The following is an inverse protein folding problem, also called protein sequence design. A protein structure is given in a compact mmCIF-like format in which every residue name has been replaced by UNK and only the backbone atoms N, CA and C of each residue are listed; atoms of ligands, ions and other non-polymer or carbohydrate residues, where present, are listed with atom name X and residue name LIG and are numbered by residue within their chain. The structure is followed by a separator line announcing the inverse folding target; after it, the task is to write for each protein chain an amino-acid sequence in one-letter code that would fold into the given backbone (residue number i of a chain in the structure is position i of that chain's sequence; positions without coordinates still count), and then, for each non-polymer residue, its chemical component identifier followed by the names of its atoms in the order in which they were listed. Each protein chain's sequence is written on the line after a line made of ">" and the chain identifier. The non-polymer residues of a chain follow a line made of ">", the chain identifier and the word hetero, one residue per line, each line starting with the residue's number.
data_IF_816216707571
#
_entry.id   IF_816216707571
#
_cell.length_a   1.000
_cell.length_b   1.000
_cell.length_c   1.000
_cell.angle_alpha   90.00
_cell.angle_beta   90.00
_cell.angle_gamma   90.00
#
_symmetry.space_group_name_H-M   'P 1'
#
loop_
_entity.id
_entity.type
_entity.pdbx_description
1 polymer ?
#
# COMPACT_ATOMS: atom_id res chain seq x y z
N UNK A 1 -36.15 -20.18 -40.93
CA UNK A 1 -34.36 -19.98 -41.77
C UNK A 1 -33.70 -19.90 -40.80
N UNK A 2 -32.92 -20.99 -40.28
CA UNK A 2 -31.48 -21.24 -40.40
C UNK A 2 -30.59 -20.05 -39.79
N UNK A 3 -30.01 -20.19 -38.40
CA UNK A 3 -29.08 -21.27 -38.31
C UNK A 3 -27.54 -20.82 -38.71
N UNK A 4 -26.26 -20.48 -37.44
CA UNK A 4 -25.50 -19.76 -37.59
C UNK A 4 -24.58 -19.52 -36.27
N UNK A 5 -23.99 -20.76 -36.00
CA UNK A 5 -23.03 -20.94 -34.56
C UNK A 5 -22.13 -20.13 -34.58
N UNK A 6 -21.32 -19.71 -33.83
CA UNK A 6 -19.90 -18.71 -33.94
C UNK A 6 -19.58 -19.24 -32.14
N UNK A 7 -18.95 -20.22 -31.96
CA UNK A 7 -18.43 -20.19 -30.48
C UNK A 7 -16.72 -20.08 -30.89
N UNK A 8 -16.61 -18.64 -30.27
CA UNK A 8 -14.89 -18.96 -30.33
C UNK A 8 -14.38 -18.82 -28.79
N UNK A 9 -14.15 -19.91 -28.51
CA UNK A 9 -13.06 -20.18 -27.41
C UNK A 9 -11.67 -19.06 -27.40
N UNK A 10 -11.26 -18.25 -26.83
CA UNK A 10 -9.89 -18.12 -26.73
C UNK A 10 -9.48 -18.12 -25.43
N UNK A 11 -8.82 -19.73 -25.37
CA UNK A 11 -8.34 -20.36 -23.97
C UNK A 11 -6.94 -19.80 -24.06
N UNK A 12 -6.33 -18.34 -24.06
CA UNK A 12 -5.08 -18.06 -23.99
C UNK A 12 -4.12 -19.13 -22.99
N UNK A 13 -3.23 -19.75 -23.17
CA UNK A 13 -2.17 -20.85 -22.65
C UNK A 13 -1.74 -19.88 -21.67
N UNK A 14 -2.02 -20.46 -20.32
CA UNK A 14 -1.29 -20.44 -19.39
C UNK A 14 -0.09 -21.78 -19.64
N UNK A 15 0.43 -22.16 -20.15
CA UNK A 15 1.18 -23.40 -20.19
C UNK A 15 2.52 -23.25 -20.13
N UNK A 16 3.42 -22.86 -18.92
CA UNK A 16 3.95 -22.38 -19.17
C UNK A 16 4.57 -21.63 -17.19
N UNK A 17 3.93 -22.01 -16.32
CA UNK A 17 4.48 -21.92 -15.33
C UNK A 17 5.00 -22.85 -14.24
N UNK A 18 6.06 -23.31 -13.99
CA UNK A 18 6.83 -24.27 -13.10
C UNK A 18 5.90 -24.68 -12.63
N UNK A 19 5.68 -26.36 -12.49
CA UNK A 19 5.10 -26.88 -11.60
C UNK A 19 5.00 -26.81 -10.15
N UNK A 20 7.01 -26.53 -9.93
CA UNK A 20 7.23 -26.23 -8.71
C UNK A 20 6.72 -24.99 -8.30
N UNK A 21 6.15 -23.94 -8.73
CA UNK A 21 5.76 -22.45 -8.26
C UNK A 21 4.00 -22.98 -7.98
N UNK A 22 2.92 -23.56 -9.12
CA UNK A 22 1.89 -23.82 -8.66
C UNK A 22 1.30 -24.45 -7.31
N UNK A 23 2.33 -25.10 -6.76
CA UNK A 23 2.47 -25.64 -5.29
C UNK A 23 2.61 -25.07 -4.07
N UNK A 24 3.01 -23.25 -4.32
CA UNK A 24 3.32 -22.65 -3.56
C UNK A 24 2.77 -21.32 -4.09
N UNK A 25 2.07 -20.65 -5.11
CA UNK A 25 1.63 -19.98 -4.86
C UNK A 25 1.24 -19.69 -7.06
N UNK A 26 -0.11 -19.04 -6.75
CA UNK A 26 -0.89 -18.77 -8.29
C UNK A 26 -1.01 -17.53 -8.23
N UNK A 27 0.01 -16.41 -9.19
CA UNK A 27 0.33 -15.37 -9.58
C UNK A 27 -0.54 -14.51 -10.02
N UNK A 28 -1.38 -13.72 -9.92
CA UNK A 28 -2.41 -13.01 -11.01
C UNK A 28 -1.65 -11.86 -11.58
N UNK A 29 -0.97 -12.40 -12.81
CA UNK A 29 -0.16 -11.34 -13.62
C UNK A 29 -1.40 -10.12 -14.34
N UNK A 30 -2.66 -10.52 -14.27
CA UNK A 30 -3.66 -10.02 -15.15
C UNK A 30 -4.10 -8.83 -13.92
N UNK A 31 -3.89 -8.81 -12.86
CA UNK A 31 -4.59 -8.07 -11.84
C UNK A 31 -4.43 -6.97 -12.33
N UNK A 32 -3.06 -6.38 -12.85
CA UNK A 32 -3.22 -4.88 -13.16
C UNK A 32 -3.77 -4.02 -14.00
N UNK A 33 -4.53 -5.28 -15.39
CA UNK A 33 -5.33 -5.00 -16.05
C UNK A 33 -6.36 -4.71 -15.77
N UNK A 34 -6.87 -5.52 -14.66
CA UNK A 34 -8.32 -5.02 -13.72
C UNK A 34 -8.48 -4.41 -12.56
N UNK A 35 -7.28 -4.10 -12.18
CA UNK A 35 -7.24 -3.30 -10.62
C UNK A 35 -6.58 -2.19 -10.70
N UNK A 36 -5.58 -1.76 -12.21
CA UNK A 36 -5.21 -0.73 -11.88
C UNK A 36 -3.65 -0.74 -11.44
N UNK A 37 -2.93 -2.00 -10.54
CA UNK A 37 -1.53 -2.37 -10.10
C UNK A 37 -1.98 -3.83 -10.16
N UNK A 38 0.02 -4.51 -10.19
CA UNK A 38 0.50 -5.82 -10.10
C UNK A 38 -0.50 -6.11 -8.63
N UNK A 39 -0.23 -7.40 -7.91
CA UNK A 39 0.01 -8.18 -7.08
C UNK A 39 0.73 -7.84 -6.35
N UNK A 40 0.65 -7.53 -5.00
CA UNK A 40 1.53 -7.54 -3.99
C UNK A 40 1.43 -8.41 -3.33
N UNK A 41 2.98 -8.61 -2.56
CA UNK A 41 3.18 -10.34 -2.48
C UNK A 41 3.37 -9.71 -0.66
N UNK A 42 2.62 -10.68 0.02
CA UNK A 42 3.00 -10.89 1.62
C UNK A 42 4.37 -12.08 1.97
N UNK A 43 5.23 -11.36 2.58
CA UNK A 43 6.90 -11.97 2.60
C UNK A 43 6.51 -12.40 3.81
N UNK A 44 6.28 -12.09 5.22
CA UNK A 44 6.30 -12.52 6.56
C UNK A 44 6.50 -14.13 6.59
N UNK A 45 5.17 -14.07 6.34
CA UNK A 45 4.72 -16.04 6.90
C UNK A 45 5.61 -17.00 5.50
N UNK A 46 6.29 -16.04 4.35
CA UNK A 46 7.17 -16.34 3.69
C UNK A 46 8.45 -17.32 3.86
N UNK A 47 8.67 -18.43 3.44
CA UNK A 47 10.66 -18.50 3.35
C UNK A 47 11.27 -17.94 2.19
N UNK A 48 12.61 -17.37 2.63
CA UNK A 48 13.48 -17.18 1.42
C UNK A 48 13.16 -18.00 0.39
N UNK A 49 13.08 -19.29 0.04
CA UNK A 49 13.00 -20.50 -1.08
C UNK A 49 11.75 -20.02 -1.86
N UNK A 50 10.77 -19.74 -0.58
CA UNK A 50 9.35 -19.10 -1.45
C UNK A 50 9.59 -18.17 -2.07
N UNK A 51 10.05 -17.08 -1.38
CA UNK A 51 10.32 -15.71 -1.61
C UNK A 51 11.11 -15.20 -3.29
N UNK A 52 11.84 -16.20 -3.40
CA UNK A 52 13.21 -16.48 -4.61
C UNK A 52 12.03 -17.02 -5.43
N UNK A 53 11.39 -18.22 -5.20
CA UNK A 53 10.65 -18.50 -6.52
C UNK A 53 9.55 -17.91 -7.19
N UNK A 54 8.92 -17.05 -6.26
CA UNK A 54 7.99 -15.79 -6.31
C UNK A 54 8.52 -14.70 -7.29
N UNK A 55 10.21 -14.35 -6.86
CA UNK A 55 10.67 -12.94 -7.68
C UNK A 55 11.13 -13.73 -8.87
N UNK A 56 11.59 -14.98 -9.16
CA UNK A 56 12.01 -15.54 -10.23
C UNK A 56 10.67 -15.99 -11.52
N UNK A 57 9.68 -16.17 -10.49
CA UNK A 57 8.42 -16.60 -11.37
C UNK A 57 7.87 -14.79 -12.14
N UNK A 58 8.28 -13.64 -11.33
CA UNK A 58 8.16 -11.98 -11.67
C UNK A 58 8.60 -11.71 -12.67
N UNK A 59 10.23 -12.12 -12.84
CA UNK A 59 11.49 -12.19 -13.50
C UNK A 59 10.84 -12.95 -15.14
N UNK A 60 10.68 -14.08 -14.77
CA UNK A 60 10.42 -15.13 -16.16
C UNK A 60 9.07 -14.36 -16.73
N UNK A 61 8.13 -13.96 -16.35
CA UNK A 61 6.94 -13.23 -16.93
C UNK A 61 7.20 -11.92 -17.59
N UNK A 62 7.92 -10.97 -16.39
CA UNK A 62 8.86 -9.42 -17.84
C UNK A 62 9.00 -10.26 -19.09
N UNK A 63 10.49 -11.38 -18.61
CA UNK A 63 11.21 -11.86 -19.70
C UNK A 63 10.63 -11.98 -20.91
N UNK A 64 9.29 -12.69 -20.60
CA UNK A 64 8.48 -13.28 -22.00
C UNK A 64 7.74 -12.46 -22.53
N UNK A 65 6.86 -11.21 -21.87
CA UNK A 65 6.31 -10.20 -21.55
C UNK A 65 6.86 -9.20 -22.73
N UNK A 66 8.28 -9.29 -22.56
CA UNK A 66 9.20 -8.12 -23.66
C UNK A 66 9.46 -7.04 -22.68
N UNK A 67 9.03 -6.36 -21.38
CA UNK A 67 8.57 -5.49 -20.71
C UNK A 67 8.38 -5.21 -19.32
N UNK A 68 9.45 -4.56 -18.47
CA UNK A 68 8.79 -5.14 -17.13
C UNK A 68 7.30 -4.16 -16.93
N UNK A 69 6.91 -4.30 -15.54
CA UNK A 69 5.33 -4.04 -15.28
C UNK A 69 5.35 -2.11 -15.35
N UNK A 70 4.09 -2.04 -15.61
CA UNK A 70 4.17 -0.65 -15.76
C UNK A 70 3.86 0.28 -14.53
N UNK A 71 3.43 -0.54 -13.39
CA UNK A 71 3.72 -0.15 -12.05
C UNK A 71 4.23 -1.01 -10.70
N UNK A 72 5.42 -0.55 -10.26
CA UNK A 72 6.25 -1.71 -9.35
C UNK A 72 5.16 -2.99 -8.55
N UNK A 73 5.37 -3.97 -9.19
CA UNK A 73 5.32 -5.40 -7.38
C UNK A 73 5.98 -4.84 -6.15
N UNK A 74 5.17 -5.00 -5.70
CA UNK A 74 5.02 -4.69 -4.29
C UNK A 74 5.28 -5.97 -3.05
N UNK A 75 6.68 -5.84 -2.21
CA UNK A 75 6.59 -6.65 -1.41
C UNK A 75 6.83 -6.11 -0.04
N UNK A 76 5.97 -7.13 0.51
CA UNK A 76 5.65 -6.40 1.95
C UNK A 76 6.31 -7.13 3.06
N UNK A 77 6.61 -6.20 4.10
CA UNK A 77 7.19 -7.12 5.32
C UNK A 77 8.04 -7.83 5.18
N UNK A 78 9.26 -7.33 4.38
CA UNK A 78 10.10 -8.02 4.29
C UNK A 78 11.15 -8.08 5.39
N UNK A 79 12.22 -8.57 5.45
CA UNK A 79 13.21 -8.66 6.11
C UNK A 79 14.44 -8.69 5.54
N UNK A 80 15.91 -8.33 5.61
CA UNK A 80 16.87 -7.85 5.00
C UNK A 80 16.94 -9.12 4.60
N UNK A 81 16.97 -10.33 4.59
CA UNK A 81 17.67 -11.86 4.26
C UNK A 81 16.72 -12.13 2.57
N UNK A 82 15.45 -11.85 2.98
CA UNK A 82 14.32 -12.05 2.28
C UNK A 82 14.82 -10.66 0.75
N UNK A 83 14.79 -9.48 1.51
CA UNK A 83 15.35 -8.82 0.05
C UNK A 83 16.55 -8.95 -0.37
N UNK A 84 17.28 -9.43 0.10
CA UNK A 84 18.90 -9.47 -0.73
C UNK A 84 18.16 -11.14 -1.46
N UNK A 85 18.33 -11.74 -1.03
CA UNK A 85 17.22 -13.17 -1.94
C UNK A 85 16.49 -12.58 -3.25
N UNK A 86 15.50 -11.77 -2.80
CA UNK A 86 14.71 -11.00 -4.12
C UNK A 86 15.80 -10.26 -4.94
N UNK A 87 16.59 -9.43 -4.53
CA UNK A 87 17.50 -8.75 -5.34
C UNK A 87 18.31 -9.22 -6.42
N UNK A 88 18.70 -11.37 -5.63
CA UNK A 88 19.60 -11.93 -6.66
C UNK A 88 18.48 -12.36 -7.77
N UNK A 89 17.33 -12.32 -7.78
CA UNK A 89 15.93 -12.73 -8.67
C UNK A 89 15.69 -11.80 -9.63
N UNK A 90 15.54 -10.48 -9.10
CA UNK A 90 15.01 -9.28 -9.54
C UNK A 90 16.35 -8.00 -9.04
N UNK A 91 17.51 -8.14 -9.75
CA UNK A 91 18.21 -7.10 -10.13
C UNK A 91 17.77 -5.07 -9.74
N UNK A 92 17.89 -4.40 -9.41
CA UNK A 92 17.14 -3.37 -9.35
C UNK A 92 15.64 -3.28 -8.23
N UNK A 93 15.55 -4.08 -7.49
CA UNK A 93 14.52 -4.00 -6.50
C UNK A 93 15.13 -3.01 -5.62
N UNK A 94 14.08 -1.56 -5.51
CA UNK A 94 14.54 -1.18 -3.68
C UNK A 94 13.97 -2.00 -2.90
N UNK A 95 14.73 -1.57 -1.65
CA UNK A 95 14.33 -2.01 -0.70
C UNK A 95 14.74 -1.18 0.44
N UNK A 96 13.07 -0.41 0.95
CA UNK A 96 13.08 0.26 2.09
C UNK A 96 12.84 -0.29 3.44
N UNK A 97 14.12 -0.47 4.39
CA UNK A 97 14.34 -1.59 5.81
C UNK A 97 13.12 -0.65 6.45
N UNK A 98 13.51 0.67 6.85
CA UNK A 98 12.15 1.04 7.71
C UNK A 98 10.70 0.95 7.58
N UNK A 99 10.54 0.94 6.43
CA UNK A 99 9.01 0.47 6.01
C UNK A 99 8.86 -1.37 5.90
N UNK A 100 9.64 -1.80 6.07
CA UNK A 100 10.21 -3.12 5.65
C UNK A 100 9.42 -3.46 4.61
N UNK A 101 10.14 -2.87 3.16
CA UNK A 101 9.16 -3.11 1.62
C UNK A 101 10.23 -2.96 1.04
N UNK A 102 9.81 -3.76 -0.05
CA UNK A 102 10.18 -3.64 -1.96
C UNK A 102 9.37 -3.33 -2.62
N UNK A 103 10.28 -2.80 -3.81
CA UNK A 103 9.59 -2.13 -5.14
C UNK A 103 10.15 -3.11 -6.47
N UNK A 104 9.45 -3.38 -7.30
CA UNK A 104 10.21 -4.03 -8.60
C UNK A 104 9.40 -4.25 -9.69
N UNK A 105 9.46 -3.08 -11.00
CA UNK A 105 10.90 -2.42 -10.73
C UNK A 105 11.04 -1.10 -10.17
N UNK A 106 12.25 -0.95 -9.91
CA UNK A 106 12.20 0.61 -8.57
C UNK A 106 11.83 1.53 -9.19
N UNK A 107 11.74 1.90 -10.98
CA UNK A 107 11.20 3.07 -11.03
C UNK A 107 9.78 3.52 -10.52
N UNK A 108 9.37 4.57 -9.82
CA UNK A 108 8.52 5.32 -9.14
C UNK A 108 8.09 5.86 -10.81
N UNK A 109 6.61 5.53 -10.68
CA UNK A 109 5.65 6.10 -12.06
C UNK A 109 5.19 7.47 -11.30
N UNK A 110 4.93 8.73 -13.10
CA UNK A 110 4.85 9.86 -13.21
C UNK A 110 3.55 10.12 -12.22
N UNK A 111 3.42 11.03 -11.37
CA UNK A 111 2.71 11.43 -10.09
C UNK A 111 1.23 11.83 -10.92
N UNK A 112 0.21 11.39 -10.57
CA UNK A 112 -0.78 11.85 -11.23
C UNK A 112 -2.28 12.01 -10.22
N UNK A 113 -3.35 12.22 -10.35
CA UNK A 113 -4.29 12.55 -9.07
C UNK A 113 -4.13 13.43 -8.31
N UNK A 114 -4.85 13.57 -7.12
CA UNK A 114 -4.69 14.20 -6.18
C UNK A 114 -3.55 13.73 -4.79
N UNK A 115 -3.00 14.72 -4.14
CA UNK A 115 -2.15 14.18 -2.76
C UNK A 115 -2.34 13.65 -1.87
N UNK A 116 -1.50 12.60 -1.59
CA UNK A 116 -1.70 11.35 -0.40
C UNK A 116 -1.34 12.12 0.62
N UNK A 117 -1.91 12.38 1.98
CA UNK A 117 -0.81 12.87 2.93
C UNK A 117 -1.10 11.73 4.20
N UNK A 118 0.14 11.17 4.79
CA UNK A 118 0.45 10.28 5.36
C UNK A 118 0.79 11.31 6.64
N UNK A 119 -0.24 10.91 7.12
CA UNK A 119 0.32 11.66 9.04
C UNK A 119 0.13 10.68 9.97
N UNK A 120 1.17 10.53 10.16
CA UNK A 120 1.48 9.75 11.77
C UNK A 120 2.14 10.41 13.09
N UNK A 121 0.97 10.01 14.10
CA UNK A 121 0.91 10.44 15.53
C UNK A 121 2.42 10.50 16.65
N UNK A 122 2.99 9.52 16.11
CA UNK A 122 4.36 9.21 16.76
C UNK A 122 5.24 8.77 15.97
N UNK A 123 6.86 9.03 16.17
CA UNK A 123 7.70 8.31 15.73
C UNK A 123 8.22 6.93 15.64
N UNK A 124 7.09 6.46 16.29
CA UNK A 124 7.12 4.66 16.94
C UNK A 124 6.27 4.18 15.80
N UNK A 125 5.05 5.19 15.55
CA UNK A 125 4.56 5.02 13.96
C UNK A 125 5.16 4.72 12.53
N UNK A 126 6.34 5.31 12.78
CA UNK A 126 6.59 5.62 11.28
C UNK A 126 7.28 5.03 10.57
N UNK A 127 7.69 3.54 10.36
CA UNK A 127 7.60 1.98 9.90
C UNK A 127 5.99 2.02 9.02
N UNK A 128 5.07 1.94 9.48
CA UNK A 128 3.90 1.69 9.21
C UNK A 128 3.89 2.40 8.15
N UNK A 129 3.80 4.04 8.73
CA UNK A 129 3.51 5.16 8.06
C UNK A 129 3.85 4.81 6.69
N UNK A 130 5.57 4.87 6.22
CA UNK A 130 6.48 4.91 5.53
C UNK A 130 5.86 3.43 4.60
N UNK A 131 5.21 2.67 4.94
CA UNK A 131 4.66 1.71 4.40
C UNK A 131 3.36 1.94 3.47
N UNK A 132 2.61 2.78 4.27
CA UNK A 132 1.61 3.39 3.40
C UNK A 132 1.58 4.58 2.44
N UNK A 133 2.81 5.60 2.48
CA UNK A 133 3.86 6.62 1.73
C UNK A 133 4.05 5.66 0.55
N UNK A 134 4.94 4.94 0.97
CA UNK A 134 5.89 4.13 -0.40
C UNK A 134 4.53 3.55 -0.92
N UNK A 135 3.69 2.85 -0.47
CA UNK A 135 2.30 2.39 -1.41
C UNK A 135 1.47 2.93 -2.23
N UNK A 136 1.30 3.75 -1.84
CA UNK A 136 0.77 5.30 -2.71
C UNK A 136 1.41 5.96 -3.71
N UNK A 137 2.68 6.29 -3.22
CA UNK A 137 3.85 6.53 -4.47
C UNK A 137 3.93 5.52 -5.26
N UNK A 138 4.16 4.38 -5.18
CA UNK A 138 4.75 3.20 -6.45
C UNK A 138 3.32 2.98 -7.33
N UNK A 139 1.91 3.69 -6.31
CA UNK A 139 0.96 3.38 -7.60
C UNK A 139 0.69 5.09 -8.06
N UNK A 140 1.71 6.18 -8.18
CA UNK A 140 1.71 6.94 -8.82
C UNK A 140 0.71 7.99 -8.41
N UNK A 141 0.63 8.22 -6.90
CA UNK A 141 0.04 9.51 -6.29
C UNK A 141 1.07 10.01 -6.10
N UNK A 142 1.14 11.60 -5.89
CA UNK A 142 2.40 12.41 -5.16
C UNK A 142 1.55 12.13 -3.53
N UNK A 143 2.60 12.16 -2.94
CA UNK A 143 2.83 11.77 -1.23
C UNK A 143 3.31 12.66 -0.48
N UNK A 144 2.78 12.92 0.34
CA UNK A 144 3.55 13.75 1.92
C UNK A 144 3.44 13.11 2.61
N UNK A 145 4.54 12.56 3.35
CA UNK A 145 4.32 12.37 4.86
C UNK A 145 4.66 13.91 6.17
N UNK A 146 3.85 13.63 6.78
CA UNK A 146 3.59 14.61 8.00
C UNK A 146 4.11 13.76 9.54
N UNK A 147 5.00 13.25 9.69
CA UNK A 147 5.67 13.08 11.24
C UNK A 147 5.26 13.63 12.62
N UNK A 148 4.89 12.86 13.40
CA UNK A 148 4.80 13.42 15.03
C UNK A 148 3.60 14.31 15.33
N UNK A 149 2.13 14.26 14.98
CA UNK A 149 1.48 15.27 15.37
C UNK A 149 0.25 14.88 15.84
N UNK A 150 1.13 13.88 17.14
CA UNK A 150 -0.28 12.97 17.54
C UNK A 150 -0.89 14.20 18.63
N UNK A 151 -1.83 13.49 19.18
CA UNK A 151 -3.14 14.10 19.68
C UNK A 151 -2.16 14.89 21.30
N UNK A 152 -1.41 14.11 21.59
CA UNK A 152 -1.01 14.80 23.58
C UNK A 152 0.04 16.38 22.89
N UNK A 153 -0.06 16.21 21.47
CA UNK A 153 0.79 18.07 21.38
C UNK A 153 -0.15 18.17 19.89
N UNK A 154 -1.47 18.37 20.56
CA UNK A 154 -2.52 18.84 19.50
C UNK A 154 -1.82 20.25 18.52
N UNK A 155 -0.96 20.96 19.38
CA UNK A 155 -0.67 22.33 18.45
C UNK A 155 -0.03 22.00 17.80
N UNK A 156 1.19 20.80 17.49
CA UNK A 156 1.91 20.22 16.33
C UNK A 156 0.99 20.06 15.08
N UNK A 157 -0.37 19.16 15.29
CA UNK A 157 -1.21 19.25 13.98
C UNK A 157 -1.98 20.27 13.73
N UNK A 158 -2.17 21.21 14.55
CA UNK A 158 -2.99 22.73 14.51
C UNK A 158 -2.12 23.16 13.55
N UNK A 159 -0.76 23.55 13.96
CA UNK A 159 0.51 24.07 12.90
C UNK A 159 0.39 23.50 11.50
N UNK A 160 -0.06 21.93 10.99
CA UNK A 160 0.05 21.80 10.01
C UNK A 160 -1.17 21.55 9.19
N UNK A 161 -2.36 22.69 9.49
CA UNK A 161 -3.63 22.22 9.13
C UNK A 161 -4.08 22.65 7.00
N UNK A 162 -2.76 23.53 6.99
CA UNK A 162 -2.55 24.37 6.39
C UNK A 162 -2.38 22.99 5.08
N UNK A 163 -1.49 22.36 5.28
CA UNK A 163 -0.63 21.71 5.04
C UNK A 163 -1.85 19.72 4.52
N UNK A 164 -2.34 19.47 5.66
CA UNK A 164 -3.56 18.51 5.78
C UNK A 164 -4.55 18.63 4.76
N UNK A 165 -5.08 20.25 4.41
CA UNK A 165 -6.35 20.71 3.89
C UNK A 165 -5.86 20.82 2.03
N UNK A 166 -4.85 20.51 1.77
CA UNK A 166 -4.19 20.33 0.05
C UNK A 166 -4.79 18.83 -0.37
N UNK A 167 -5.36 18.03 0.96
CA UNK A 167 -4.88 16.42 0.43
C UNK A 167 -6.37 16.34 -0.63
N UNK A 168 -6.01 15.04 -1.24
CA UNK A 168 -6.91 14.39 -1.58
C UNK A 168 -7.53 13.63 -1.04
N UNK A 169 -6.42 12.96 0.11
CA UNK A 169 -6.89 11.50 1.07
C UNK A 169 -5.70 11.65 2.00
N UNK A 170 -6.32 11.70 2.80
CA UNK A 170 -5.46 11.81 4.18
C UNK A 170 -5.28 9.81 5.00
N UNK A 171 -3.82 9.82 4.86
CA UNK A 171 -3.62 8.16 5.68
C UNK A 171 -3.54 8.80 6.84
N UNK A 172 -4.20 8.85 8.00
CA UNK A 172 -3.89 8.87 9.83
C UNK A 172 -3.47 7.93 10.24
N UNK A 173 -2.06 8.12 10.97
CA UNK A 173 -1.71 6.64 11.56
C UNK A 173 -1.29 6.72 12.84
N UNK A 174 -1.66 5.85 13.95
CA UNK A 174 -1.79 5.61 14.88
C UNK A 174 -2.18 4.27 15.90
N UNK A 175 -1.37 3.77 17.14
CA UNK A 175 -1.26 2.64 18.12
C UNK A 175 -2.01 3.05 19.04
N UNK A 176 -2.02 4.43 19.68
CA UNK A 176 -1.72 4.74 21.26
C UNK A 176 -3.19 4.43 21.51
N UNK A 177 -3.73 5.73 21.67
CA UNK A 177 -5.24 5.88 21.97
C UNK A 177 -6.68 5.95 20.56
N UNK A 178 -5.43 5.97 19.32
CA UNK A 178 -6.12 6.03 18.16
C UNK A 178 -7.06 7.47 17.68
N UNK A 179 -6.63 7.81 18.23
CA UNK A 179 -7.92 8.93 17.95
C UNK A 179 -7.66 10.29 17.26
N UNK A 180 -5.83 10.12 16.26
CA UNK A 180 -5.84 11.01 15.36
C UNK A 180 -6.32 10.76 14.28
N UNK A 181 -6.80 9.97 13.73
CA UNK A 181 -7.82 10.09 12.70
C UNK A 181 -9.33 10.94 12.86
N UNK A 182 -10.31 10.82 13.97
CA UNK A 182 -10.94 11.62 14.61
C UNK A 182 -10.87 13.14 14.42
N UNK A 183 -9.53 13.80 15.09
CA UNK A 183 -8.99 14.70 14.73
C UNK A 183 -9.37 15.34 13.44
N UNK A 184 -8.36 14.14 13.02
CA UNK A 184 -8.06 15.39 11.70
C UNK A 184 -9.30 14.98 10.94
N UNK A 185 -10.47 14.19 10.56
CA UNK A 185 -11.39 13.89 10.18
C UNK A 185 -12.07 15.34 10.31
N UNK A 186 -12.36 15.92 11.57
CA UNK A 186 -12.85 17.08 11.79
C UNK A 186 -12.10 18.58 11.51
N UNK A 187 -11.42 18.41 10.69
CA UNK A 187 -10.77 19.62 10.35
C UNK A 187 -10.20 19.56 8.98
N UNK A 188 -10.70 18.81 7.79
CA UNK A 188 -10.64 18.67 6.60
C UNK A 188 -11.91 18.00 6.24
N UNK A 189 -11.55 18.84 4.82
CA UNK A 189 -13.04 18.44 3.66
C UNK A 189 -12.50 17.02 2.82
N UNK A 190 -11.61 16.28 2.91
CA UNK A 190 -11.02 15.12 1.99
C UNK A 190 -11.46 13.83 3.29
N UNK A 191 -11.66 12.52 2.81
CA UNK A 191 -11.45 11.24 3.61
C UNK A 191 -10.36 11.04 3.81
N UNK A 192 -10.46 10.60 5.00
CA UNK A 192 -9.55 9.93 5.85
C UNK A 192 -9.10 8.57 6.15
N UNK A 193 -8.13 7.61 5.56
CA UNK A 193 -8.23 6.42 6.20
C UNK A 193 -7.45 6.25 7.43
N UNK A 194 -8.00 5.91 8.30
CA UNK A 194 -7.74 5.43 9.70
C UNK A 194 -6.74 4.22 9.72
N UNK A 195 -5.37 3.78 9.66
CA UNK A 195 -4.71 3.04 9.93
C UNK A 195 -3.79 2.52 11.33
N UNK A 196 -4.82 1.97 12.42
CA UNK A 196 -4.19 1.70 13.45
C UNK A 196 -2.41 0.63 13.46
N UNK A 197 -1.98 1.12 14.39
CA UNK A 197 -0.90 0.14 14.36
C UNK A 197 -0.80 -0.64 15.40
N UNK A 198 0.11 -1.57 15.41
CA UNK A 198 0.31 -2.36 17.08
C UNK A 198 1.13 -1.68 17.95
N UNK A 199 1.51 -0.42 17.60
CA UNK A 199 2.33 0.41 19.08
C UNK A 199 1.10 0.84 20.10
N UNK A 200 2.20 0.61 21.23
CA UNK A 200 1.58 1.12 22.61
C UNK A 200 1.65 0.03 23.63
N UNK A 201 1.43 -0.34 24.44
CA UNK A 201 1.80 -0.88 25.69
C UNK A 201 0.09 -1.13 26.73
N UNK A 202 0.47 -2.14 27.34
CA UNK A 202 -1.00 -2.44 28.55
C UNK A 202 -2.28 -2.65 27.43
N UNK A 203 -3.24 -1.55 28.16
CA UNK A 203 -4.13 -1.55 27.40
C UNK A 203 -4.58 -1.33 25.62
N UNK A 204 -3.39 -0.54 25.19
CA UNK A 204 -3.29 -1.21 23.57
C UNK A 204 -3.57 -2.16 22.76
N UNK A 205 -3.26 -3.36 23.69
CA UNK A 205 -3.28 -4.80 23.21
C UNK A 205 -3.06 -4.72 22.13
N UNK A 206 -1.95 -4.66 21.26
CA UNK A 206 -1.52 -4.91 20.73
C UNK A 206 -2.38 -3.80 19.30
N UNK A 207 -2.68 -3.00 19.31
CA UNK A 207 -3.81 -2.01 18.34
C UNK A 207 -5.30 -2.69 17.91
N UNK A 208 -5.34 -2.97 19.28
CA UNK A 208 -6.82 -3.84 19.03
C UNK A 208 -8.00 -2.27 19.89
N UNK A 209 -7.28 -0.77 21.07
CA UNK A 209 -7.56 0.11 21.94
C UNK A 209 -7.78 0.92 20.59
N UNK A 210 -6.36 1.00 19.89
CA UNK A 210 -6.27 2.22 18.29
C UNK A 210 -7.75 1.81 17.46
N UNK A 211 -7.50 0.59 16.82
CA UNK A 211 -8.98 0.05 15.81
C UNK A 211 -10.15 0.20 16.20
N UNK A 212 -10.31 -0.28 17.50
CA UNK A 212 -12.23 0.13 18.11
C UNK A 212 -12.31 1.66 18.09
N UNK A 213 -11.01 2.82 18.48
CA UNK A 213 -11.28 3.67 18.96
C UNK A 213 -11.85 4.50 17.65
N UNK A 214 -10.87 3.85 16.14
CA UNK A 214 -10.77 4.74 14.58
C UNK A 214 -12.55 3.99 14.65
N UNK A 215 -12.90 2.61 14.41
CA UNK A 215 -14.02 2.09 14.28
C UNK A 215 -15.37 2.86 14.88
N UNK A 216 -14.75 3.36 16.20
CA UNK A 216 -16.28 4.03 17.12
C UNK A 216 -16.07 5.47 16.67
N UNK A 217 -15.53 6.24 15.80
CA UNK A 217 -15.15 7.39 15.82
C UNK A 217 -16.59 8.23 14.87
N UNK A 218 -17.48 8.91 15.61
CA UNK A 218 -18.35 9.77 15.16
C UNK A 218 -18.07 10.71 13.47
N UNK A 219 -17.04 10.74 13.33
CA UNK A 219 -16.32 11.95 12.56
C UNK A 219 -16.87 11.12 11.31
N UNK A 220 -17.43 11.33 10.04
CA UNK A 220 -17.86 11.14 9.14
C UNK A 220 -16.66 10.85 8.04
N UNK A 221 -16.58 10.33 6.46
CA UNK A 221 -15.70 10.12 5.88
C UNK A 221 -14.43 9.24 6.33
N UNK A 222 -14.41 8.30 7.45
CA UNK A 222 -13.73 8.00 8.10
C UNK A 222 -13.33 6.59 7.31
N UNK A 223 -12.55 5.67 6.67
CA UNK A 223 -12.39 4.53 6.51
C UNK A 223 -11.70 3.70 7.17
N UNK A 224 -11.68 2.84 7.93
CA UNK A 224 -10.89 2.00 8.42
C UNK A 224 -10.12 0.69 7.92
N UNK A 225 -8.74 0.91 7.69
CA UNK A 225 -8.21 -0.35 7.66
C UNK A 225 -7.75 -1.54 8.98
N UNK A 226 -6.98 -2.32 8.41
CA UNK A 226 -6.39 -3.60 9.12
C UNK A 226 -5.07 -3.27 10.30
N UNK A 227 -4.97 -3.82 11.20
CA UNK A 227 -3.63 -3.45 12.15
C UNK A 227 -2.55 -3.57 11.40
N UNK A 228 -1.52 -2.66 11.55
CA UNK A 228 -0.33 -2.62 10.21
C UNK A 228 -0.32 -2.92 9.24
N UNK A 229 -1.44 -2.53 8.17
CA UNK A 229 -2.06 -2.49 7.42
C UNK A 229 -1.07 -1.39 6.15
N UNK A 230 -0.18 -0.84 5.99
CA UNK A 230 0.84 0.10 5.70
C UNK A 230 0.12 -0.08 4.01
N UNK A 231 0.04 -1.11 3.41
CA UNK A 231 0.08 -1.49 2.58
C UNK A 231 -1.51 -1.14 2.04
N UNK A 232 -2.33 -1.84 2.58
CA UNK A 232 -3.69 -1.58 2.50
C UNK A 232 -4.01 0.20 2.61
N UNK A 233 -3.82 0.34 3.81
CA UNK A 233 -4.10 2.10 3.43
C UNK A 233 -3.72 2.72 2.43
N UNK A 234 -2.32 2.93 2.13
CA UNK A 234 -1.92 3.12 1.02
C UNK A 234 -2.20 2.78 -0.26
N UNK A 235 -2.71 1.78 -0.49
CA UNK A 235 -3.05 1.37 -2.08
C UNK A 235 -4.56 1.96 -2.01
N UNK A 236 -5.38 2.12 -0.62
CA UNK A 236 -6.95 2.94 -0.61
C UNK A 236 -6.96 3.84 -0.83
N UNK A 237 -6.18 4.91 -0.14
CA UNK A 237 -5.55 6.12 -0.17
C UNK A 237 -5.30 6.28 -1.67
N UNK A 238 -4.72 5.65 -2.39
CA UNK A 238 -4.63 6.17 -4.50
C UNK A 238 -5.42 6.19 -4.81
N UNK A 239 -6.46 5.02 -4.56
CA UNK A 239 -7.63 4.49 -5.25
C UNK A 239 -8.54 5.72 -5.53
N UNK A 240 -8.38 6.29 -3.72
CA UNK A 240 -9.33 7.93 -3.76
C UNK A 240 -8.61 9.22 -4.45
N UNK A 241 -7.37 8.74 -4.33
CA UNK A 241 -7.24 10.44 -5.03
C UNK A 241 -6.79 10.30 -6.16
N UNK A 242 -7.01 8.71 -6.96
CA UNK A 242 -6.82 8.96 -8.30
C UNK A 242 -7.73 10.04 -9.00
N UNK A 243 -8.91 9.83 -8.42
CA UNK A 243 -10.00 10.62 -9.11
C UNK A 243 -10.04 12.17 -8.66
N UNK A 244 -9.27 12.32 -7.57
CA UNK A 244 -9.65 14.14 -7.23
C UNK A 244 -8.77 14.52 -8.42
N UNK A 245 -9.54 15.70 -8.75
CA UNK A 245 -8.80 16.81 -9.66
C UNK A 245 -7.75 17.50 -9.31
N UNK A 246 -6.45 17.36 -10.51
CA UNK A 246 -5.28 18.16 -10.16
C UNK A 246 -5.97 19.13 -10.01
N UNK A 247 -5.75 20.28 -8.91
CA UNK A 247 -5.74 21.83 -8.77
C UNK A 247 -5.32 22.13 -10.14
N UNK A 248 -5.62 22.27 -10.89
CA UNK A 248 -5.47 22.69 -12.39
C UNK A 248 -5.49 24.82 -11.86
N UNK A 249 -4.23 25.11 -11.70
CA UNK A 249 -4.41 26.95 -12.53
C UNK A 249 -4.87 26.81 -13.29
#
# INVERSE_FOLDING_TARGET
>A
MSAGRGAGAGAGSGKGLDASLASIANLDFDRAARRGAPEAILCDAKSTKQVARIARAIREHAERSGSEPALPTLFTRLDTEKAATIREELPGMAYDEEASMGAWPASEPDPTGGLVTVACAGTSDLPVAREAELTARYLGRPTRLIPDIGIAGLHRLLERLPELRESACIVAVAGMDGALPTVIAGQVACPVVALPTSVGYGVAAGGVSAALTMLSACAPGIGVVNIDNGYGAGHLAAQIARWAPRDTE
#
